data_IF_376313438396
#
_entry.id   IF_376313438396
#
_cell.length_a   1.000
_cell.length_b   1.000
_cell.length_c   1.000
_cell.angle_alpha   90.00
_cell.angle_beta   90.00
_cell.angle_gamma   90.00
#
_symmetry.space_group_name_H-M   'P 1'
#
loop_
_entity.id
_entity.type
_entity.pdbx_description
1 polymer ?
#
# COMPACT_ATOMS: atom_id res chain seq x y z
N UNK A 1 -33.45 5.81 24.10
CA UNK A 1 -33.38 4.38 23.52
C UNK A 1 -32.39 4.43 22.34
N UNK A 2 -31.69 2.95 22.50
CA UNK A 2 -31.03 2.54 21.02
C UNK A 2 -31.45 1.83 20.23
N UNK A 3 -31.34 1.50 18.80
CA UNK A 3 -32.32 1.14 17.83
C UNK A 3 -32.81 -0.49 18.35
N UNK A 4 -32.17 -0.95 19.36
CA UNK A 4 -32.62 -2.12 20.06
C UNK A 4 -34.17 -1.76 20.65
N UNK A 5 -34.28 -0.45 21.35
CA UNK A 5 -35.39 -0.46 22.12
C UNK A 5 -34.99 0.23 23.63
N UNK A 6 -33.57 -0.63 24.21
CA UNK A 6 -33.04 -0.11 25.44
C UNK A 6 -32.88 1.02 25.65
N UNK A 7 -33.50 1.21 27.16
CA UNK A 7 -32.93 2.28 27.86
C UNK A 7 -31.72 2.92 27.70
N UNK A 8 -30.81 4.26 27.36
CA UNK A 8 -29.93 4.22 27.16
C UNK A 8 -29.66 4.90 28.90
N UNK A 9 -28.50 4.61 29.18
CA UNK A 9 -27.90 5.47 30.93
C UNK A 9 -28.07 7.16 30.37
N UNK A 10 -28.53 7.83 30.79
CA UNK A 10 -28.57 9.41 30.79
C UNK A 10 -27.01 9.67 30.96
N UNK A 11 -26.40 10.30 30.48
CA UNK A 11 -24.90 10.74 30.56
C UNK A 11 -25.16 12.09 31.49
N UNK A 12 -24.39 11.76 32.88
CA UNK A 12 -24.40 12.67 33.53
C UNK A 12 -22.97 13.61 33.73
N UNK A 13 -23.03 15.05 33.48
CA UNK A 13 -21.86 15.48 33.68
C UNK A 13 -21.86 16.41 34.66
N UNK A 14 -20.70 16.18 35.89
CA UNK A 14 -20.64 17.03 36.75
C UNK A 14 -20.37 18.83 36.51
N UNK A 15 -20.60 19.51 37.63
CA UNK A 15 -20.20 21.24 37.19
C UNK A 15 -18.95 20.52 37.32
N UNK A 16 -17.85 21.42 35.81
CA UNK A 16 -16.61 21.23 35.59
C UNK A 16 -16.45 20.61 34.73
N UNK A 17 -17.11 19.38 34.78
CA UNK A 17 -16.42 17.88 33.79
C UNK A 17 -17.11 18.37 32.39
N UNK A 18 -16.18 18.10 31.55
CA UNK A 18 -16.65 18.07 30.20
C UNK A 18 -16.70 16.45 29.25
N UNK A 19 -17.61 15.96 28.56
CA UNK A 19 -17.14 14.89 27.82
C UNK A 19 -17.11 14.86 26.89
N UNK A 20 -15.96 14.33 25.36
CA UNK A 20 -15.69 14.20 24.18
C UNK A 20 -16.74 12.92 23.87
N UNK A 21 -17.45 13.40 22.81
CA UNK A 21 -18.03 12.57 22.10
C UNK A 21 -17.07 12.98 20.01
N UNK A 22 -16.68 11.48 19.69
CA UNK A 22 -16.69 11.70 18.29
C UNK A 22 -17.45 11.07 17.14
N UNK A 23 -17.56 11.39 16.32
CA UNK A 23 -18.69 11.03 15.23
C UNK A 23 -17.93 11.15 13.87
N UNK A 24 -18.36 10.18 12.69
CA UNK A 24 -17.98 10.23 11.31
C UNK A 24 -18.94 9.78 10.83
N UNK A 25 -19.27 10.91 9.94
CA UNK A 25 -20.19 10.68 8.73
C UNK A 25 -19.57 9.68 7.15
N UNK A 26 -19.92 8.72 6.67
CA UNK A 26 -19.13 7.82 5.47
C UNK A 26 -20.34 7.64 4.60
N UNK A 27 -19.69 7.40 3.70
CA UNK A 27 -21.14 7.16 2.55
C UNK A 27 -20.87 5.68 1.72
N UNK A 28 -21.39 5.33 0.90
CA UNK A 28 -21.16 3.83 0.94
C UNK A 28 -22.36 3.63 -0.83
N UNK A 29 -21.45 3.25 -1.95
CA UNK A 29 -22.35 2.64 -2.76
C UNK A 29 -23.49 1.64 -2.69
N UNK A 30 -23.17 1.18 -1.83
CA UNK A 30 -24.82 -0.02 -1.46
C UNK A 30 -24.39 -0.59 0.08
N UNK A 31 -24.73 -1.39 0.94
CA UNK A 31 -25.09 -1.24 1.92
C UNK A 31 -23.60 -2.15 2.91
N UNK A 32 -22.96 -3.26 1.69
CA UNK A 32 -21.52 -3.76 2.03
C UNK A 32 -20.47 -3.03 2.38
N UNK A 33 -20.60 -1.60 1.21
CA UNK A 33 -19.13 -0.95 0.95
C UNK A 33 -19.54 -0.32 2.22
N UNK A 34 -20.71 0.38 2.38
CA UNK A 34 -21.46 1.45 3.62
C UNK A 34 -20.72 0.74 5.19
N UNK A 35 -20.92 -0.64 5.42
CA UNK A 35 -20.35 -1.51 6.69
C UNK A 35 -18.94 -1.56 6.35
N UNK A 36 -18.08 -1.97 5.03
CA UNK A 36 -16.85 -1.61 5.57
C UNK A 36 -16.51 -0.57 5.49
N UNK A 37 -16.88 0.79 5.09
CA UNK A 37 -16.45 1.69 5.34
C UNK A 37 -16.04 2.21 7.06
N UNK A 38 -17.32 1.79 7.58
CA UNK A 38 -17.52 1.85 8.49
C UNK A 38 -17.05 1.54 9.46
N UNK A 39 -16.38 -0.20 9.56
CA UNK A 39 -15.47 -0.96 10.30
C UNK A 39 -14.11 -0.22 9.68
N UNK A 40 -13.99 0.06 9.04
CA UNK A 40 -12.53 0.91 8.43
C UNK A 40 -12.56 2.36 9.41
N UNK A 41 -13.70 3.22 10.08
CA UNK A 41 -13.23 4.33 10.18
C UNK A 41 -13.36 3.68 11.64
N UNK A 42 -14.15 2.27 12.73
CA UNK A 42 -13.89 2.64 13.29
C UNK A 42 -12.25 1.83 14.00
N UNK A 43 -11.80 0.87 13.20
CA UNK A 43 -10.64 0.82 13.10
C UNK A 43 -9.00 1.73 13.27
N UNK A 44 -9.22 2.78 12.41
CA UNK A 44 -8.66 4.22 12.55
C UNK A 44 -8.88 4.89 13.72
N UNK A 45 -10.29 4.99 13.81
CA UNK A 45 -10.54 5.69 15.65
C UNK A 45 -10.00 5.26 16.83
N UNK A 46 -10.12 4.00 16.78
CA UNK A 46 -9.26 2.89 17.95
C UNK A 46 -7.89 2.91 17.84
N UNK A 47 -7.40 2.80 16.62
CA UNK A 47 -6.18 3.37 17.03
C UNK A 47 -5.21 4.65 16.62
N UNK A 48 -5.89 5.29 16.95
CA UNK A 48 -6.12 7.05 17.37
C UNK A 48 -5.59 7.84 15.98
N UNK A 49 -6.55 7.34 15.11
CA UNK A 49 -6.78 8.47 13.49
C UNK A 49 -5.47 7.83 12.84
N UNK A 50 -4.79 6.93 13.39
CA UNK A 50 -3.30 6.14 12.35
C UNK A 50 -3.70 4.93 11.66
N UNK A 51 -3.07 5.46 10.04
CA UNK A 51 -3.58 4.76 9.22
C UNK A 51 -2.44 3.33 9.13
N UNK A 52 -2.61 2.51 8.23
CA UNK A 52 -1.67 1.07 8.15
C UNK A 52 -0.97 1.66 7.14
N UNK A 53 0.52 1.24 7.66
CA UNK A 53 1.63 1.72 7.11
C UNK A 53 1.88 0.41 6.23
N UNK A 54 2.63 0.90 5.04
CA UNK A 54 3.29 -0.27 4.15
C UNK A 54 4.71 -0.11 4.77
N UNK A 55 5.14 -1.26 4.02
CA UNK A 55 6.86 -2.11 5.09
C UNK A 55 7.45 -1.22 4.86
N UNK A 56 8.61 -1.15 5.94
CA UNK A 56 9.66 -0.48 5.76
C UNK A 56 10.62 -0.02 4.48
N UNK A 57 11.05 0.77 3.69
CA UNK A 57 11.42 1.01 2.60
C UNK A 57 13.21 0.13 2.84
N UNK A 58 13.54 -0.45 2.13
CA UNK A 58 14.52 -1.63 2.04
C UNK A 58 16.24 0.11 2.02
N UNK A 59 17.16 -0.48 2.16
CA UNK A 59 18.16 0.45 2.48
C UNK A 59 18.90 0.26 0.96
N UNK A 60 18.99 0.87 -0.18
CA UNK A 60 19.66 0.69 -1.52
C UNK A 60 20.83 1.06 -1.73
N UNK A 61 21.38 0.55 -2.42
CA UNK A 61 23.01 0.22 -2.71
C UNK A 61 23.27 0.41 -4.05
N UNK A 62 23.60 1.47 -4.56
CA UNK A 62 24.08 1.22 -6.39
C UNK A 62 25.68 1.16 -6.74
N UNK A 63 26.20 0.59 -7.24
CA UNK A 63 27.21 0.16 -7.94
C UNK A 63 27.36 0.65 -9.64
N UNK A 64 28.26 1.47 -9.96
CA UNK A 64 27.85 1.79 -11.73
C UNK A 64 29.41 1.10 -12.30
N UNK A 65 28.93 0.60 -13.35
CA UNK A 65 30.16 -0.49 -14.51
C UNK A 65 29.62 0.50 -15.51
N UNK A 66 30.73 -0.31 -16.43
CA UNK A 66 30.28 0.44 -18.19
C UNK A 66 28.97 -0.57 -18.36
N UNK A 67 28.18 0.37 -18.75
CA UNK A 67 27.13 -0.07 -19.57
C UNK A 67 25.86 -0.82 -18.73
N UNK A 68 26.37 -0.66 -17.31
CA UNK A 68 25.21 -1.41 -16.47
C UNK A 68 25.62 -0.46 -15.29
N UNK A 69 24.25 -0.67 -14.75
CA UNK A 69 23.88 -0.12 -12.44
C UNK A 69 23.49 -1.48 -12.24
N UNK A 70 24.54 -1.88 -11.02
CA UNK A 70 23.93 -2.76 -9.96
C UNK A 70 23.02 -2.46 -8.94
N UNK A 71 22.20 -2.67 -8.42
CA UNK A 71 21.54 -2.58 -7.13
C UNK A 71 21.51 -3.22 -6.03
N UNK A 72 21.69 -3.03 -5.08
CA UNK A 72 21.23 -4.30 -3.81
C UNK A 72 20.44 -3.44 -2.28
N UNK A 73 19.75 -4.41 -2.32
CA UNK A 73 19.06 -3.79 -0.84
C UNK A 73 19.44 -4.68 -0.04
N UNK A 74 19.01 -4.28 1.27
CA UNK A 74 18.77 -4.78 2.56
C UNK A 74 17.51 -5.91 2.70
N UNK A 75 16.53 -6.77 3.78
CA UNK A 75 16.01 -7.27 3.67
C UNK A 75 14.96 -7.06 4.83
N UNK A 76 14.87 -5.17 5.59
CA UNK A 76 14.12 -4.93 6.54
C UNK A 76 13.08 -4.63 6.62
N UNK A 77 12.38 -4.58 5.45
CA UNK A 77 11.17 -4.85 4.80
C UNK A 77 10.32 -5.84 5.21
N UNK A 78 11.24 -7.13 5.06
CA UNK A 78 10.35 -8.55 5.38
C UNK A 78 9.89 -8.66 6.95
N UNK A 79 10.47 -7.86 7.58
CA UNK A 79 10.03 -7.69 8.91
C UNK A 79 9.36 -6.92 9.73
N UNK A 80 8.99 -5.47 8.66
CA UNK A 80 8.37 -4.76 9.09
C UNK A 80 6.98 -5.06 8.96
N UNK A 81 6.61 -4.50 10.62
CA UNK A 81 5.15 -4.93 11.28
C UNK A 81 4.40 -3.34 11.07
N UNK A 82 2.95 -3.84 10.26
CA UNK A 82 1.98 -2.60 10.57
C UNK A 82 2.16 -1.83 12.06
N UNK A 83 2.05 -0.88 12.48
CA UNK A 83 2.21 -0.48 13.70
C UNK A 83 0.82 -0.82 14.40
N UNK A 84 -0.29 -0.23 13.41
CA UNK A 84 -1.88 -0.28 13.30
C UNK A 84 -2.30 -1.75 13.51
N UNK A 85 -2.03 -2.43 12.20
CA UNK A 85 -2.65 -4.06 12.52
C UNK A 85 -2.07 -5.00 13.13
N UNK A 86 -0.80 -4.66 13.80
CA UNK A 86 0.14 -5.42 14.16
C UNK A 86 0.49 -6.78 13.25
N UNK A 87 -0.16 -6.65 11.79
CA UNK A 87 0.41 -7.41 11.32
C UNK A 87 1.83 -7.42 10.33
N UNK A 88 2.21 -8.57 9.68
CA UNK A 88 3.41 -8.48 8.97
C UNK A 88 2.34 -8.85 7.31
N UNK A 89 2.41 -7.62 6.36
CA UNK A 89 1.90 -7.60 5.20
C UNK A 89 2.85 -7.66 4.28
N UNK A 90 3.94 -7.76 4.32
CA UNK A 90 5.26 -7.64 3.09
C UNK A 90 5.28 -8.58 2.17
N UNK A 91 4.84 -8.24 0.66
CA UNK A 91 4.82 -8.61 -0.18
C UNK A 91 5.79 -9.40 -0.99
N UNK A 92 6.32 -8.29 -1.18
CA UNK A 92 7.50 -8.07 -2.38
C UNK A 92 8.68 -6.55 -2.56
N UNK A 93 9.36 -6.40 -3.31
CA UNK A 93 10.07 -5.53 -4.08
C UNK A 93 9.77 -5.28 -5.19
N UNK A 94 9.68 -3.80 -5.72
CA UNK A 94 9.57 -3.05 -6.98
C UNK A 94 10.94 -2.15 -7.32
N UNK A 95 11.30 -2.39 -8.29
CA UNK A 95 12.30 -1.64 -8.96
C UNK A 95 12.39 -0.69 -9.70
N UNK A 96 12.44 0.93 -9.95
CA UNK A 96 12.26 2.19 -10.32
C UNK A 96 13.29 2.66 -10.65
N UNK A 97 12.98 3.49 -12.02
CA UNK A 97 13.80 4.15 -13.00
C UNK A 97 13.84 5.03 -13.49
N UNK A 98 14.14 6.76 -12.93
CA UNK A 98 13.90 7.85 -13.57
C UNK A 98 15.02 8.76 -14.10
N UNK A 99 15.08 9.10 -15.27
CA UNK A 99 15.86 10.08 -16.03
C UNK A 99 15.84 11.82 -15.75
N UNK A 100 14.91 11.67 -14.89
CA UNK A 100 14.24 12.83 -14.74
C UNK A 100 14.27 13.47 -13.05
N UNK A 101 15.39 12.96 -12.26
CA UNK A 101 15.24 13.16 -11.36
C UNK A 101 14.11 12.81 -10.15
N UNK A 102 13.43 11.77 -10.47
CA UNK A 102 12.41 11.14 -10.11
C UNK A 102 11.14 12.25 -10.07
N UNK A 103 11.30 13.04 -11.15
CA UNK A 103 10.12 13.85 -11.50
C UNK A 103 8.92 12.63 -12.15
N UNK A 104 9.44 11.73 -12.48
CA UNK A 104 8.83 10.46 -13.37
C UNK A 104 9.44 9.08 -12.80
N UNK A 105 8.89 8.30 -13.14
CA UNK A 105 9.34 6.51 -12.78
C UNK A 105 9.31 5.62 -13.77
N UNK A 106 9.15 6.30 -15.25
CA UNK A 106 8.61 5.65 -15.95
C UNK A 106 7.68 6.05 -17.09
N UNK A 107 7.53 4.51 -17.25
CA UNK A 107 5.92 4.17 -18.39
C UNK A 107 4.47 4.42 -16.75
N UNK A 108 3.84 5.27 -17.26
CA UNK A 108 2.49 5.69 -16.51
C UNK A 108 1.79 4.54 -16.77
N UNK A 109 1.22 3.95 -15.36
CA UNK A 109 -0.22 3.00 -15.68
C UNK A 109 -1.22 3.92 -15.94
N UNK A 110 -2.09 3.43 -16.75
CA UNK A 110 -3.15 4.55 -16.89
C UNK A 110 -4.81 3.47 -16.08
N UNK A 111 -5.46 4.24 -16.19
CA UNK A 111 -6.61 3.78 -15.44
C UNK A 111 -7.37 2.51 -16.09
N UNK A 112 -8.84 2.47 -15.98
CA UNK A 112 -9.60 1.30 -16.55
C UNK A 112 -10.40 2.18 -17.73
N UNK A 113 -10.10 3.84 -18.08
CA UNK A 113 -10.41 4.46 -18.99
C UNK A 113 -9.46 5.28 -19.64
N UNK A 114 -8.13 4.83 -19.63
CA UNK A 114 -7.18 5.59 -20.69
C UNK A 114 -6.57 6.41 -19.68
N UNK A 115 -7.27 7.19 -18.53
CA UNK A 115 -6.70 8.44 -18.50
C UNK A 115 -5.31 8.10 -17.90
N UNK A 116 -4.27 8.75 -17.23
CA UNK A 116 -3.07 8.76 -16.70
C UNK A 116 -3.64 8.78 -15.43
N UNK A 117 -2.38 7.78 -14.76
CA UNK A 117 -2.49 7.71 -13.19
C UNK A 117 -1.26 8.12 -12.04
N UNK A 118 -1.18 8.47 -11.01
CA UNK A 118 0.23 8.87 -10.26
C UNK A 118 0.97 7.31 -10.35
N UNK A 119 0.44 6.32 -11.00
CA UNK A 119 1.25 4.50 -10.48
C UNK A 119 2.05 4.55 -11.68
N UNK A 120 3.03 4.05 -11.71
CA UNK A 120 4.57 3.74 -12.57
C UNK A 120 4.37 2.44 -12.44
N UNK A 121 4.82 2.23 -13.84
CA UNK A 121 5.22 0.47 -14.27
C UNK A 121 6.66 0.43 -13.44
N UNK A 122 6.95 -0.76 -12.83
CA UNK A 122 8.36 -1.06 -12.41
C UNK A 122 8.91 -1.44 -13.44
N UNK A 123 10.48 -1.59 -13.44
CA UNK A 123 11.50 -2.31 -14.49
C UNK A 123 11.73 -3.82 -14.27
N UNK A 124 11.16 -3.95 -12.73
CA UNK A 124 11.23 -5.18 -12.17
C UNK A 124 10.16 -5.30 -10.85
N UNK A 125 9.79 -7.11 -10.67
CA UNK A 125 8.73 -6.96 -9.49
C UNK A 125 9.35 -8.37 -8.88
N UNK A 126 9.50 -8.19 -7.33
CA UNK A 126 10.37 -9.88 -6.65
C UNK A 126 9.27 -9.91 -6.10
N UNK A 127 8.60 -10.70 -5.95
CA UNK A 127 7.41 -11.37 -5.18
C UNK A 127 7.43 -12.56 -4.50
N UNK A 128 6.86 -12.44 -3.59
CA UNK A 128 7.16 -13.78 -2.53
C UNK A 128 6.17 -14.98 -3.30
N UNK A 129 6.61 -16.27 -2.62
CA UNK A 129 6.04 -17.33 -3.44
C UNK A 129 5.39 -18.14 -2.12
N UNK A 130 3.96 -17.47 -2.10
CA UNK A 130 3.05 -17.44 -1.08
C UNK A 130 1.42 -17.98 -1.66
N UNK A 131 1.17 -17.91 -3.06
CA UNK A 131 -0.24 -18.25 -3.74
C UNK A 131 -0.78 -16.70 -4.12
N UNK A 132 -0.17 -15.72 -3.43
CA UNK A 132 -0.81 -14.35 -3.46
C UNK A 132 -0.08 -13.55 -5.05
N UNK A 133 -0.76 -13.47 -6.18
CA UNK A 133 -0.31 -12.93 -7.05
C UNK A 133 -1.40 -12.04 -8.52
N UNK A 134 -0.44 -12.03 -8.87
CA UNK A 134 -1.47 -11.45 -10.23
C UNK A 134 -2.08 -9.73 -10.20
N UNK A 135 -2.80 -9.25 -10.56
CA UNK A 135 -3.78 -7.97 -10.60
C UNK A 135 -5.01 -7.83 -9.72
N UNK A 136 -4.57 -6.92 -8.77
CA UNK A 136 -5.52 -7.13 -7.53
C UNK A 136 -6.12 -5.31 -7.85
N UNK A 137 -7.08 -5.11 -7.16
CA UNK A 137 -8.01 -3.61 -7.54
C UNK A 137 -7.01 -3.31 -6.45
N UNK A 138 -6.79 -1.61 -6.51
CA UNK A 138 -6.51 -0.86 -5.65
C UNK A 138 -8.03 -0.47 -4.87
N UNK A 139 -7.99 0.55 -3.76
CA UNK A 139 -8.87 1.37 -3.35
C UNK A 139 -10.02 1.92 -3.81
N UNK A 140 -9.30 2.54 -4.95
CA UNK A 140 -9.77 3.04 -6.39
C UNK A 140 -10.29 1.85 -7.47
N UNK A 141 -11.32 1.50 -7.30
CA UNK A 141 -11.39 0.55 -8.24
C UNK A 141 -11.65 0.25 -9.44
N UNK A 142 -11.20 1.73 -10.39
CA UNK A 142 -10.58 2.16 -11.62
C UNK A 142 -8.94 1.45 -11.63
N UNK A 143 -7.82 1.26 -11.15
CA UNK A 143 -6.99 1.09 -10.92
C UNK A 143 -6.21 -0.06 -10.65
N UNK A 144 -6.04 -1.24 -11.58
CA UNK A 144 -5.24 -2.71 -10.91
C UNK A 144 -4.21 -1.88 -10.57
N UNK A 145 -3.35 -2.95 -9.50
CA UNK A 145 -2.25 -2.93 -9.19
C UNK A 145 -1.67 -4.64 -9.27
N UNK A 146 -0.51 -4.45 -9.85
CA UNK A 146 0.21 -5.81 -10.18
C UNK A 146 1.01 -6.32 -8.92
N UNK A 147 0.75 -7.49 -8.39
CA UNK A 147 1.36 -7.85 -7.14
C UNK A 147 2.83 -8.80 -7.85
N UNK A 148 2.49 -9.59 -9.00
CA UNK A 148 3.72 -10.15 -9.13
C UNK A 148 3.39 -11.20 -9.59
N UNK A 149 4.03 -12.17 -9.96
CA UNK A 149 3.95 -13.87 -10.44
C UNK A 149 4.56 -14.56 -9.58
N UNK A 150 4.83 -14.68 -8.40
CA UNK A 150 5.38 -15.46 -7.35
C UNK A 150 6.78 -15.95 -7.87
N UNK A 151 7.96 -14.80 -8.15
CA UNK A 151 8.97 -14.49 -9.16
C UNK A 151 9.94 -15.01 -7.75
N UNK A 152 9.85 -14.87 -6.34
CA UNK A 152 10.93 -15.21 -5.49
C UNK A 152 11.47 -14.09 -5.31
N UNK A 153 12.14 -13.94 -3.98
CA UNK A 153 12.51 -12.33 -3.63
C UNK A 153 14.00 -12.13 -4.20
N UNK A 154 14.34 -11.34 -4.79
CA UNK A 154 15.79 -11.02 -5.00
C UNK A 154 15.86 -9.76 -4.27
N UNK A 155 17.36 -9.33 -4.04
CA UNK A 155 17.97 -8.17 -3.62
C UNK A 155 18.84 -7.79 -4.03
N UNK A 156 19.10 -8.22 -5.54
CA UNK A 156 19.82 -7.37 -6.43
C UNK A 156 19.17 -7.16 -7.51
N UNK A 157 19.67 -6.18 -8.81
CA UNK A 157 18.99 -5.47 -10.22
C UNK A 157 20.04 -5.40 -10.35
N UNK A 158 20.10 -5.65 -11.95
CA UNK A 158 21.11 -5.44 -12.59
C UNK A 158 20.12 -4.54 -14.34
N UNK A 159 20.28 -3.37 -14.10
CA UNK A 159 19.82 -2.71 -15.31
C UNK A 159 20.81 -2.32 -16.49
N UNK A 160 21.48 -2.79 -17.61
CA UNK A 160 22.10 -3.29 -18.65
C UNK A 160 21.63 -2.10 -19.69
N UNK A 161 20.34 -1.79 -19.79
CA UNK A 161 19.52 -0.60 -20.58
C UNK A 161 20.01 0.44 -19.89
N UNK A 162 21.32 0.86 -20.12
CA UNK A 162 21.88 2.48 -19.50
C UNK A 162 22.66 3.27 -20.65
N UNK A 163 22.72 4.30 -20.88
CA UNK A 163 23.99 4.90 -21.76
C UNK A 163 24.73 5.36 -21.20
N UNK A 164 26.15 5.43 -21.15
CA UNK A 164 27.32 5.70 -20.58
C UNK A 164 27.33 7.43 -20.49
N UNK A 165 27.38 8.53 -18.93
CA UNK A 165 27.22 9.62 -19.14
C UNK A 165 25.88 10.41 -19.39
N UNK A 166 25.16 9.26 -18.73
CA UNK A 166 23.62 9.56 -18.85
C UNK A 166 23.18 9.27 -16.83
N UNK A 167 22.69 10.55 -16.33
CA UNK A 167 22.19 10.42 -14.90
C UNK A 167 21.13 9.61 -15.01
N UNK A 168 21.05 8.58 -13.72
CA UNK A 168 19.72 7.55 -13.95
C UNK A 168 19.66 7.76 -11.77
N UNK A 169 17.92 7.61 -11.38
CA UNK A 169 17.96 7.59 -10.42
C UNK A 169 17.10 6.38 -10.08
N UNK A 170 17.32 5.70 -9.19
CA UNK A 170 16.84 4.25 -8.88
C UNK A 170 15.85 4.52 -7.57
N UNK A 171 14.79 3.81 -7.49
CA UNK A 171 14.14 3.57 -6.17
C UNK A 171 13.58 1.87 -5.94
N UNK A 172 13.91 1.56 -5.18
CA UNK A 172 13.63 0.21 -4.80
C UNK A 172 12.53 0.48 -3.38
N UNK A 173 10.91 -0.23 -3.44
CA UNK A 173 10.48 0.27 -2.98
C UNK A 173 9.83 -1.54 -2.51
N UNK A 174 9.57 -1.47 -0.80
CA UNK A 174 8.27 -2.81 -0.88
C UNK A 174 7.03 -2.26 -0.67
N UNK A 175 6.33 -3.51 -0.68
CA UNK A 175 4.84 -3.35 -1.06
C UNK A 175 4.09 -4.40 -0.30
N UNK A 176 2.84 -4.26 0.05
CA UNK A 176 1.82 -4.82 0.73
C UNK A 176 1.07 -6.09 -0.24
N UNK A 177 0.90 -7.13 0.20
CA UNK A 177 -0.44 -8.21 -0.43
C UNK A 177 -1.55 -7.45 -0.44
N UNK A 178 -2.65 -7.79 -0.86
CA UNK A 178 -3.84 -7.45 -0.80
C UNK A 178 -5.01 -7.49 0.15
N UNK A 179 -4.03 -7.69 0.98
CA UNK A 179 -4.83 -7.75 2.61
C UNK A 179 -5.85 -6.52 2.53
N UNK A 180 -7.06 -6.36 2.26
CA UNK A 180 -7.88 -5.18 3.29
C UNK A 180 -7.66 -4.91 3.94
N UNK A 181 -8.06 -4.35 5.16
CA UNK A 181 -8.18 -3.45 6.35
C UNK A 181 -8.83 -4.48 7.21
N UNK A 182 -9.38 -5.29 7.10
CA UNK A 182 -10.09 -6.85 7.55
C UNK A 182 -9.86 -8.05 7.10
N UNK A 183 -8.81 -7.82 6.86
CA UNK A 183 -7.56 -9.35 6.35
C UNK A 183 -8.49 -10.37 5.85
N UNK A 184 -9.76 -9.71 4.62
CA UNK A 184 -9.95 -10.52 3.73
C UNK A 184 -9.80 -10.49 2.70
N UNK A 185 -8.18 -11.02 1.43
CA UNK A 185 -8.37 -11.00 0.21
C UNK A 185 -9.82 -9.89 -0.41
N UNK A 186 -9.14 -9.01 -1.22
CA UNK A 186 -10.15 -8.25 -2.22
C UNK A 186 -10.05 -9.55 -3.81
N UNK A 187 -11.03 -10.08 -3.75
CA UNK A 187 -11.50 -10.70 -5.02
C UNK A 187 -11.16 -9.71 -6.13
N UNK A 188 -10.46 -9.16 -6.79
CA UNK A 188 -10.53 -8.25 -7.87
C UNK A 188 -11.71 -9.01 -9.07
N UNK A 189 -12.64 -9.52 -8.98
CA UNK A 189 -13.47 -10.41 -10.17
C UNK A 189 -14.48 -10.75 -9.88
N UNK A 190 -15.01 -10.45 -8.40
CA UNK A 190 -16.66 -10.72 -8.54
C UNK A 190 -17.16 -9.11 -8.79
#
# INVERSE_FOLDING_TARGET
VNTAGETVPALNVAPGESVTFTFADFVGINEADLLRNAKMFQSLYDNNCSSPQPPDQPLVRAAQDNERIVLYWDKRSESSMDPVTGTNSFQGYRVYRSTSRGSDWGNVITDINGNPTDVYQPLAIYDLVDGVSGSHAMIDPLIYYNLGGESGLQYTFIDENIINGYEYWYAVTAYDGPDDWAGAPVDPME
#
